data_IF_153924478090
#
_entry.id   IF_153924478090
#
_cell.length_a   1.000
_cell.length_b   1.000
_cell.length_c   1.000
_cell.angle_alpha   90.00
_cell.angle_beta   90.00
_cell.angle_gamma   90.00
#
_symmetry.space_group_name_H-M   'P 1'
#
loop_
_entity.id
_entity.type
_entity.pdbx_description
1 polymer ?
#
# COMPACT_ATOMS: atom_id res chain seq x y z
N UNK A 1 -63.14 17.37 35.48
CA UNK A 1 -62.80 17.35 33.95
C UNK A 1 -61.49 17.26 34.28
N UNK A 2 -60.37 16.36 33.47
CA UNK A 2 -59.21 15.88 33.76
C UNK A 2 -58.33 16.49 32.54
N UNK A 3 -57.62 17.08 32.27
CA UNK A 3 -57.11 17.09 30.77
C UNK A 3 -55.75 16.18 30.80
N UNK A 4 -55.55 15.70 30.02
CA UNK A 4 -54.27 14.43 29.66
C UNK A 4 -53.44 15.48 28.82
N UNK A 5 -52.21 15.49 29.63
CA UNK A 5 -50.94 15.80 28.77
C UNK A 5 -50.18 15.17 27.87
N UNK A 6 -50.29 15.40 26.26
CA UNK A 6 -49.20 14.74 25.87
C UNK A 6 -48.61 15.01 25.41
N UNK A 7 -47.25 14.16 26.31
CA UNK A 7 -46.06 14.22 26.28
C UNK A 7 -45.46 13.43 24.82
N UNK A 8 -45.03 14.71 24.34
CA UNK A 8 -44.48 14.28 22.93
C UNK A 8 -43.56 13.73 22.82
N UNK A 9 -42.96 12.47 22.61
CA UNK A 9 -41.40 12.32 23.00
C UNK A 9 -41.25 12.72 21.32
N UNK A 10 -40.31 13.24 21.14
CA UNK A 10 -38.98 13.19 19.90
C UNK A 10 -37.98 12.52 20.37
N UNK A 11 -38.18 11.13 19.31
CA UNK A 11 -36.82 10.35 19.28
C UNK A 11 -36.41 10.80 18.57
N UNK A 12 -35.04 11.64 18.57
CA UNK A 12 -33.77 11.94 18.04
C UNK A 12 -33.39 10.46 17.90
N UNK A 13 -33.38 10.27 16.35
CA UNK A 13 -32.34 9.08 15.72
C UNK A 13 -31.32 10.07 15.50
N UNK A 14 -30.39 9.73 16.25
CA UNK A 14 -29.10 10.31 15.42
C UNK A 14 -28.45 9.15 14.72
N UNK A 15 -28.82 9.46 13.39
CA UNK A 15 -28.16 8.53 12.63
C UNK A 15 -26.46 8.76 13.11
N UNK A 16 -25.91 7.59 13.43
CA UNK A 16 -24.26 7.52 13.37
C UNK A 16 -23.88 7.14 12.18
N UNK A 17 -23.44 8.09 10.98
CA UNK A 17 -22.92 8.53 10.20
C UNK A 17 -21.35 7.50 10.45
N UNK A 18 -21.54 6.20 10.59
CA UNK A 18 -20.06 5.43 10.28
C UNK A 18 -19.63 6.01 9.08
N UNK A 19 -18.43 6.33 9.13
CA UNK A 19 -17.38 6.10 7.63
C UNK A 19 -17.69 4.86 7.02
N UNK A 20 -18.38 4.68 6.06
CA UNK A 20 -18.45 3.33 5.29
C UNK A 20 -17.40 3.07 4.77
N UNK A 21 -16.69 2.09 5.39
CA UNK A 21 -15.83 1.17 4.58
C UNK A 21 -16.32 0.67 3.33
N UNK A 22 -15.81 0.59 2.83
CA UNK A 22 -16.58 -0.32 1.24
C UNK A 22 -15.58 -1.17 0.60
N UNK A 23 -15.73 -2.37 0.94
CA UNK A 23 -14.69 -3.63 0.55
C UNK A 23 -15.05 -3.70 -1.04
N UNK A 24 -13.95 -4.01 -2.04
CA UNK A 24 -14.07 -4.31 -3.22
C UNK A 24 -13.50 -5.36 -3.51
N UNK A 25 -13.85 -6.45 -4.20
CA UNK A 25 -13.03 -7.35 -4.91
C UNK A 25 -12.21 -6.70 -5.63
N UNK A 26 -10.93 -7.47 -5.74
CA UNK A 26 -10.14 -7.15 -7.27
C UNK A 26 -10.31 -7.83 -8.30
N UNK A 27 -11.04 -8.67 -8.52
CA UNK A 27 -11.14 -9.56 -9.49
C UNK A 27 -12.83 -10.17 -9.14
N UNK A 28 -13.31 -10.50 -10.67
CA UNK A 28 -14.51 -10.99 -10.88
C UNK A 28 -14.37 -12.93 -10.92
N UNK A 29 -14.84 -13.43 -9.68
CA UNK A 29 -14.50 -14.70 -9.73
C UNK A 29 -13.10 -15.19 -9.51
N UNK A 30 -12.73 -16.10 -10.30
CA UNK A 30 -11.01 -16.93 -9.65
C UNK A 30 -10.06 -15.89 -9.77
N UNK A 31 -9.64 -15.52 -9.20
CA UNK A 31 -8.22 -14.18 -9.39
C UNK A 31 -7.53 -14.90 -10.29
N UNK A 32 -6.65 -13.85 -11.45
CA UNK A 32 -5.57 -15.03 -12.12
C UNK A 32 -4.69 -15.61 -11.92
N UNK A 33 -4.12 -16.23 -12.36
CA UNK A 33 -3.08 -16.90 -11.82
C UNK A 33 -2.82 -17.74 -10.29
N UNK A 34 -4.42 -18.05 -10.09
CA UNK A 34 -4.72 -18.86 -9.05
C UNK A 34 -5.80 -20.02 -8.99
N UNK A 35 -5.35 -20.87 -8.48
CA UNK A 35 -6.21 -22.60 -8.70
C UNK A 35 -7.54 -22.64 -7.85
N UNK A 36 -8.11 -23.24 -8.18
CA UNK A 36 -9.47 -23.24 -6.65
C UNK A 36 -8.77 -24.12 -6.19
N UNK A 37 -8.64 -23.88 -4.90
CA UNK A 37 -8.28 -24.90 -3.44
C UNK A 37 -9.10 -24.68 -2.29
N UNK A 38 -9.76 -25.19 -1.52
CA UNK A 38 -9.99 -25.05 -0.22
C UNK A 38 -9.16 -24.35 0.78
N UNK A 39 -8.93 -23.47 0.62
CA UNK A 39 -7.61 -22.72 1.73
C UNK A 39 -8.45 -21.57 2.05
N UNK A 40 -8.68 -21.48 3.48
CA UNK A 40 -8.97 -20.71 4.16
C UNK A 40 -8.13 -18.94 4.47
N UNK A 41 -8.41 -18.07 4.56
CA UNK A 41 -7.65 -17.27 4.74
C UNK A 41 -7.40 -16.57 6.38
N UNK A 42 -6.52 -16.42 6.74
CA UNK A 42 -6.15 -16.53 8.36
C UNK A 42 -5.74 -15.13 9.01
N UNK A 43 -6.97 -14.63 9.48
CA UNK A 43 -6.67 -13.23 10.13
C UNK A 43 -6.93 -13.53 11.58
N UNK A 44 -5.49 -12.93 12.36
CA UNK A 44 -5.05 -12.84 13.76
C UNK A 44 -5.04 -11.28 14.49
N UNK A 45 -6.15 -11.39 15.12
CA UNK A 45 -5.27 -10.11 16.03
C UNK A 45 -4.95 -10.25 17.26
N UNK A 46 -3.26 -10.29 17.39
CA UNK A 46 -2.18 -10.13 17.99
C UNK A 46 -1.75 -9.22 18.51
N UNK A 47 -1.92 -7.94 18.97
CA UNK A 47 -1.46 -6.61 19.10
C UNK A 47 -1.90 -6.04 17.70
N UNK A 48 -1.53 -6.36 16.64
CA UNK A 48 -2.12 -5.96 15.39
C UNK A 48 -2.96 -6.90 14.26
N UNK A 49 -3.74 -6.48 13.68
CA UNK A 49 -4.31 -7.57 13.02
C UNK A 49 -3.18 -8.22 11.70
N UNK A 50 -3.21 -9.09 11.60
CA UNK A 50 -2.51 -9.95 10.82
C UNK A 50 -3.13 -10.72 10.09
N UNK A 51 -3.17 -10.55 8.48
CA UNK A 51 -3.36 -11.39 7.48
C UNK A 51 -2.69 -12.90 6.72
N UNK A 52 -2.48 -13.71 6.77
CA UNK A 52 -2.07 -14.32 6.05
C UNK A 52 -3.21 -15.18 4.90
N UNK A 53 -2.22 -16.14 4.17
CA UNK A 53 -3.19 -16.91 3.14
C UNK A 53 -4.22 -16.04 2.69
N UNK A 54 -4.08 -15.04 2.09
CA UNK A 54 -5.03 -14.31 1.01
C UNK A 54 -5.48 -15.27 -0.24
N UNK A 55 -6.75 -15.30 0.09
CA UNK A 55 -7.61 -16.12 -1.43
C UNK A 55 -8.11 -15.24 -2.25
N UNK A 56 -8.65 -13.92 -1.60
CA UNK A 56 -9.71 -13.31 -1.99
C UNK A 56 -9.08 -11.72 -1.45
N UNK A 57 -8.38 -10.88 -2.78
CA UNK A 57 -8.15 -9.96 -2.98
C UNK A 57 -8.70 -8.98 -3.13
N UNK A 58 -8.45 -8.37 -2.38
CA UNK A 58 -9.41 -6.81 -2.27
C UNK A 58 -8.96 -5.43 -2.25
N UNK A 59 -9.64 -4.44 -2.30
CA UNK A 59 -9.52 -3.05 -1.46
C UNK A 59 -10.72 -2.62 -0.56
N UNK A 60 -10.18 -2.05 0.58
CA UNK A 60 -10.88 -1.37 1.39
C UNK A 60 -10.70 0.44 0.69
N UNK A 61 -11.32 0.88 0.89
CA UNK A 61 -12.16 2.34 0.68
C UNK A 61 -12.49 3.19 1.25
N UNK A 62 -11.52 3.70 2.14
CA UNK A 62 -11.66 4.95 3.03
C UNK A 62 -11.77 6.53 2.24
N UNK A 63 -13.37 7.05 1.98
CA UNK A 63 -12.85 8.51 1.62
C UNK A 63 -13.02 9.13 2.63
N UNK A 64 -12.35 10.47 2.50
CA UNK A 64 -12.61 11.85 3.38
C UNK A 64 -13.90 12.43 3.08
N UNK A 65 -14.52 13.32 4.35
CA UNK A 65 -15.79 13.84 3.98
C UNK A 65 -15.41 14.59 3.06
N UNK A 66 -16.12 14.66 2.21
CA UNK A 66 -16.92 15.95 0.73
C UNK A 66 -16.00 17.20 1.06
N UNK A 67 -16.02 18.02 1.80
CA UNK A 67 -15.92 19.00 2.17
C UNK A 67 -14.64 19.96 2.68
N UNK A 68 -13.81 18.66 2.74
CA UNK A 68 -12.31 18.39 2.45
C UNK A 68 -11.47 17.67 1.65
N UNK A 69 -12.16 16.80 0.63
CA UNK A 69 -11.53 16.19 -0.30
C UNK A 69 -10.58 17.22 -1.41
N UNK A 70 -9.61 16.58 -1.41
CA UNK A 70 -8.88 17.47 -2.37
C UNK A 70 -8.76 16.86 -3.73
N UNK A 71 -9.34 15.62 -3.92
CA UNK A 71 -9.12 15.08 -5.16
C UNK A 71 -8.06 13.57 -4.89
N UNK A 72 -6.45 13.96 -4.15
CA UNK A 72 -5.69 12.73 -3.97
C UNK A 72 -6.21 11.61 -3.50
N UNK A 73 -5.72 10.80 -3.95
CA UNK A 73 -5.69 9.20 -3.86
C UNK A 73 -4.50 8.27 -3.37
N UNK A 74 -4.63 7.45 -2.27
CA UNK A 74 -2.76 6.41 -2.29
C UNK A 74 -3.02 5.16 -1.76
N UNK A 75 -2.98 4.37 -2.33
CA UNK A 75 -3.47 2.91 -2.72
C UNK A 75 -1.81 2.35 -1.59
N UNK A 76 -2.49 1.54 -0.79
CA UNK A 76 -1.92 1.54 0.51
C UNK A 76 -1.33 0.04 0.57
N UNK A 77 -0.09 -0.17 0.13
CA UNK A 77 0.40 -1.65 0.47
C UNK A 77 1.11 -1.75 1.87
N UNK A 78 0.25 -2.73 2.62
CA UNK A 78 0.63 -2.94 3.92
C UNK A 78 2.23 -4.11 3.81
N UNK A 79 3.20 -4.14 5.15
CA UNK A 79 3.99 -4.57 5.23
C UNK A 79 4.04 -6.31 5.47
N UNK A 80 4.66 -6.80 5.91
CA UNK A 80 5.05 -8.30 6.59
C UNK A 80 5.63 -9.42 5.99
N UNK A 81 6.87 -8.79 5.30
CA UNK A 81 8.03 -9.97 4.59
C UNK A 81 6.88 -10.67 3.38
N UNK A 82 6.19 -10.05 2.86
CA UNK A 82 5.23 -11.28 1.90
C UNK A 82 4.54 -12.73 2.77
N UNK A 83 4.70 -12.48 4.21
CA UNK A 83 3.89 -13.40 4.98
C UNK A 83 2.98 -13.59 5.40
N UNK A 84 2.48 -12.30 5.74
CA UNK A 84 1.28 -11.77 6.09
C UNK A 84 0.92 -10.19 5.97
N UNK A 85 0.07 -9.75 5.83
CA UNK A 85 -0.22 -8.67 6.37
C UNK A 85 -0.52 -7.65 7.17
N UNK A 86 0.04 -6.50 8.00
CA UNK A 86 0.19 -6.21 8.66
C UNK A 86 -0.60 -5.01 8.53
N UNK A 87 -2.43 -5.14 9.06
CA UNK A 87 -3.31 -4.71 7.78
C UNK A 87 -3.86 -3.26 8.25
N UNK A 88 -4.22 -3.46 9.99
CA UNK A 88 -4.23 -2.24 10.89
C UNK A 88 -3.28 -0.95 10.82
N UNK A 89 -2.30 -1.72 11.24
CA UNK A 89 -0.96 -1.24 11.71
C UNK A 89 -0.17 -0.49 10.01
N UNK A 90 0.05 -0.34 9.52
CA UNK A 90 0.16 -0.64 8.08
C UNK A 90 -0.62 -0.22 6.58
N UNK A 91 -1.90 -0.14 7.37
CA UNK A 91 -3.29 -0.23 5.85
C UNK A 91 -3.65 0.81 6.93
N UNK A 92 -5.41 0.01 7.19
CA UNK A 92 -6.58 0.80 7.84
C UNK A 92 -6.30 2.05 8.71
N UNK A 93 -5.06 2.36 9.21
CA UNK A 93 -4.91 3.30 10.36
C UNK A 93 -4.08 4.44 9.30
N UNK A 94 -3.46 4.20 7.88
CA UNK A 94 -3.02 5.31 7.48
C UNK A 94 -4.10 5.63 6.64
N UNK A 95 -4.86 4.93 6.01
CA UNK A 95 -5.74 5.25 5.41
C UNK A 95 -6.76 6.07 6.62
N UNK A 96 -7.09 6.22 7.52
CA UNK A 96 -8.19 6.66 8.32
C UNK A 96 -7.34 8.24 8.81
N UNK A 97 -5.79 8.32 8.88
CA UNK A 97 -4.88 9.32 8.61
C UNK A 97 -5.22 10.72 7.48
N UNK A 98 -5.03 9.99 6.45
CA UNK A 98 -5.02 9.93 5.19
C UNK A 98 -6.42 10.86 4.76
N UNK A 99 -7.54 10.93 5.36
CA UNK A 99 -9.07 10.82 5.23
C UNK A 99 -9.11 11.73 6.07
N UNK A 100 -8.22 12.41 7.44
CA UNK A 100 -8.03 13.63 8.40
C UNK A 100 -7.28 15.05 6.80
N UNK A 101 -6.56 13.92 6.31
CA UNK A 101 -6.36 15.37 5.77
C UNK A 101 -6.40 15.40 4.57
N UNK A 102 -8.05 14.85 4.01
CA UNK A 102 -8.56 15.28 2.72
C UNK A 102 -8.24 14.36 1.46
N UNK A 103 -7.15 13.05 1.87
CA UNK A 103 -6.67 12.38 0.60
C UNK A 103 -7.76 10.64 1.16
N UNK A 104 -8.18 10.55 -0.18
CA UNK A 104 -8.88 8.68 -0.04
C UNK A 104 -7.90 7.76 -0.45
N UNK A 105 -7.89 6.96 1.23
CA UNK A 105 -6.99 6.24 1.91
C UNK A 105 -7.96 4.57 1.10
N UNK A 106 -7.06 3.95 0.20
CA UNK A 106 -6.97 2.60 -0.02
C UNK A 106 -6.48 1.30 -0.01
N UNK A 107 -7.16 0.66 0.88
CA UNK A 107 -5.99 -0.42 1.77
C UNK A 107 -6.05 -1.51 0.73
N UNK A 108 -4.98 -2.10 0.64
CA UNK A 108 -5.21 -3.75 -0.41
C UNK A 108 -4.85 -4.87 0.33
N UNK A 109 -5.36 -5.69 0.42
CA UNK A 109 -5.50 -6.62 0.72
C UNK A 109 -5.23 -7.71 -0.17
N UNK A 110 -3.61 -7.80 -0.87
CA UNK A 110 -3.16 -8.67 -1.27
C UNK A 110 -2.33 -9.65 -1.33
N UNK A 111 -2.51 -10.67 -2.48
CA UNK A 111 -2.06 -12.27 -2.37
C UNK A 111 -0.55 -11.78 -1.83
N UNK A 112 -0.33 -13.03 -0.76
CA UNK A 112 0.81 -13.50 -0.73
C UNK A 112 1.50 -14.65 -1.37
N UNK A 113 2.70 -14.15 -1.57
CA UNK A 113 3.09 -15.37 -3.07
C UNK A 113 3.79 -16.51 -1.99
N UNK A 114 3.69 -16.87 -0.71
CA UNK A 114 3.67 -18.07 -0.40
C UNK A 114 2.53 -18.80 -0.23
N UNK A 115 1.29 -18.77 -1.23
CA UNK A 115 0.18 -18.98 -1.30
C UNK A 115 0.25 -20.49 -1.83
N UNK A 116 -0.10 -21.28 -1.55
CA UNK A 116 -0.05 -22.86 -2.82
C UNK A 116 -0.81 -22.94 -3.48
N UNK A 117 -2.06 -22.23 -3.51
CA UNK A 117 -3.05 -21.73 -3.97
C UNK A 117 -2.75 -21.36 -5.54
N UNK A 118 -1.48 -20.23 -5.88
CA UNK A 118 -0.69 -19.66 -6.79
C UNK A 118 0.10 -20.27 -8.10
N UNK A 119 0.01 -20.03 -9.00
CA UNK A 119 0.40 -20.52 -10.48
C UNK A 119 2.01 -19.92 -10.31
N UNK A 120 1.66 -18.84 -10.53
CA UNK A 120 3.06 -18.07 -10.83
C UNK A 120 3.25 -17.01 -9.33
N UNK A 121 3.96 -17.23 -8.47
CA UNK A 121 3.60 -16.36 -7.37
C UNK A 121 4.33 -15.48 -7.45
N UNK A 122 5.31 -15.57 -7.81
CA UNK A 122 6.16 -14.08 -8.09
C UNK A 122 5.34 -12.96 -8.32
N UNK A 123 4.95 -13.23 -9.27
CA UNK A 123 4.10 -11.79 -10.42
C UNK A 123 3.13 -11.31 -9.66
N UNK A 124 1.74 -12.14 -8.66
CA UNK A 124 0.98 -11.86 -8.44
C UNK A 124 0.88 -10.88 -7.13
N UNK A 125 1.64 -10.58 -6.38
CA UNK A 125 1.79 -8.92 -5.68
C UNK A 125 1.58 -8.08 -6.88
N UNK A 126 2.37 -7.93 -7.63
CA UNK A 126 2.82 -6.99 -8.44
C UNK A 126 1.11 -6.55 -9.38
N UNK A 127 0.70 -7.92 -9.82
CA UNK A 127 -0.81 -8.23 -10.38
C UNK A 127 -1.71 -7.51 -9.73
N UNK A 128 -1.89 -8.46 -8.61
CA UNK A 128 -2.94 -7.27 -7.18
C UNK A 128 -2.88 -5.84 -7.48
N UNK A 129 -1.39 -5.76 -7.25
CA UNK A 129 -1.18 -4.20 -6.93
C UNK A 129 -1.57 -3.38 -8.27
N UNK A 130 -1.15 -3.59 -9.73
CA UNK A 130 -1.61 -3.28 -10.50
C UNK A 130 -3.14 -2.94 -10.56
N UNK A 131 -3.50 -3.61 -10.84
CA UNK A 131 -5.76 -4.22 -10.86
C UNK A 131 -5.70 -3.10 -9.50
N UNK A 132 -5.32 -2.77 -8.18
CA UNK A 132 -5.86 -1.73 -7.14
C UNK A 132 -5.23 -0.50 -7.96
N UNK A 133 -4.86 0.03 -8.51
CA UNK A 133 -4.11 0.91 -9.33
C UNK A 133 -5.38 1.61 -10.43
N UNK A 134 -5.40 1.04 -11.17
CA UNK A 134 -6.42 0.35 -12.22
C UNK A 134 -8.36 0.82 -11.71
N UNK A 135 -8.49 -0.04 -10.40
CA UNK A 135 -10.02 -0.05 -9.59
C UNK A 135 -10.35 1.26 -9.26
N UNK A 136 -8.83 2.47 -8.97
CA UNK A 136 -8.88 3.32 -8.30
C UNK A 136 -9.48 4.56 -9.44
N UNK A 137 -8.59 4.27 -9.93
CA UNK A 137 -9.07 5.25 -11.63
C UNK A 137 -10.20 5.04 -12.37
N UNK A 138 -10.36 3.99 -12.25
CA UNK A 138 -12.09 3.30 -12.79
C UNK A 138 -13.15 3.92 -12.09
N UNK A 139 -12.91 4.52 -10.88
CA UNK A 139 -14.00 4.54 -9.79
C UNK A 139 -13.86 6.34 -9.23
N UNK A 140 -12.53 6.92 -10.17
CA UNK A 140 -12.50 7.96 -9.74
C UNK A 140 -13.39 9.32 -9.19
N UNK A 141 -14.26 9.07 -9.99
CA UNK A 141 -15.32 9.89 -10.27
C UNK A 141 -16.42 9.70 -9.55
N UNK A 142 -16.82 8.76 -9.03
CA UNK A 142 -17.85 8.27 -7.95
C UNK A 142 -17.05 8.64 -6.68
N UNK A 143 -15.60 8.81 -6.75
CA UNK A 143 -15.01 8.49 -4.90
C UNK A 143 -14.29 10.23 -5.15
N UNK A 144 -14.75 11.02 -5.79
CA UNK A 144 -14.11 12.57 -5.99
C UNK A 144 -12.92 12.33 -6.21
N UNK A 145 -11.99 11.95 -6.88
CA UNK A 145 -10.65 11.19 -7.23
C UNK A 145 -10.24 11.67 -8.07
N UNK A 146 -9.62 12.89 -8.05
CA UNK A 146 -8.51 13.08 -9.67
C UNK A 146 -8.10 12.29 -10.48
N UNK A 147 -7.88 11.26 -11.43
CA UNK A 147 -7.28 9.73 -11.94
C UNK A 147 -6.08 10.35 -12.03
N UNK A 148 -5.50 11.63 -12.31
CA UNK A 148 -4.39 12.07 -12.20
C UNK A 148 -3.30 11.94 -11.01
N UNK A 149 -3.97 12.05 -9.96
CA UNK A 149 -3.50 12.20 -8.84
C UNK A 149 -3.44 10.84 -7.45
N UNK A 150 -3.33 9.67 -8.22
CA UNK A 150 -3.53 7.82 -7.57
C UNK A 150 -2.32 8.18 -6.92
N UNK A 151 -1.78 8.07 -5.82
CA UNK A 151 -0.24 7.47 -5.78
C UNK A 151 -0.20 6.30 -5.01
N UNK A 152 0.91 5.78 -4.63
CA UNK A 152 1.01 4.52 -3.84
C UNK A 152 1.95 4.69 -2.56
N UNK A 153 1.24 3.90 -1.23
CA UNK A 153 2.33 3.97 -0.24
C UNK A 153 2.30 2.30 0.43
N UNK A 154 3.73 2.07 0.48
CA UNK A 154 3.96 1.02 1.24
C UNK A 154 5.36 1.02 1.73
N UNK A 155 5.27 -0.26 3.06
CA UNK A 155 5.64 -0.51 4.67
C UNK A 155 6.34 -1.38 4.33
N UNK A 156 7.70 -1.23 4.39
CA UNK A 156 8.43 -2.92 4.57
C UNK A 156 8.72 -3.59 3.37
N UNK A 157 7.88 -4.72 3.53
CA UNK A 157 7.79 -5.39 2.19
C UNK A 157 6.57 -5.27 1.23
N UNK A 158 5.94 -4.42 1.87
CA UNK A 158 4.81 -3.45 0.92
C UNK A 158 5.22 -2.62 0.19
N UNK A 159 6.43 -2.15 0.51
CA UNK A 159 7.30 -0.95 0.39
C UNK A 159 8.23 -1.62 -0.85
N UNK A 160 8.59 -2.85 -1.10
CA UNK A 160 8.93 -3.46 -2.37
C UNK A 160 7.93 -3.36 -2.89
N UNK A 161 6.69 -4.08 -2.73
CA UNK A 161 5.48 -4.10 -3.75
C UNK A 161 5.26 -2.33 -4.74
N UNK A 162 5.49 -1.40 -3.67
CA UNK A 162 5.23 0.27 -4.09
C UNK A 162 6.37 0.21 -4.94
N UNK A 163 7.30 0.36 -4.88
CA UNK A 163 8.80 0.12 -5.95
C UNK A 163 8.52 -0.37 -7.01
N UNK A 164 8.10 -2.05 -6.86
CA UNK A 164 7.97 -2.64 -7.89
C UNK A 164 7.10 -1.98 -8.97
N UNK A 165 5.77 -1.92 -8.47
CA UNK A 165 4.86 -1.30 -9.76
C UNK A 165 5.05 -0.42 -9.90
N UNK A 166 5.69 0.94 -8.95
CA UNK A 166 5.90 2.39 -9.71
C UNK A 166 7.18 2.34 -10.96
N UNK A 167 7.99 0.98 -10.45
CA UNK A 167 9.17 0.94 -11.41
C UNK A 167 8.93 0.05 -13.01
N UNK A 168 7.54 -0.96 -12.51
CA UNK A 168 7.54 -2.06 -13.41
C UNK A 168 5.77 -1.76 -13.97
N UNK A 169 5.29 -0.56 -13.61
CA UNK A 169 3.97 -0.94 -13.70
C UNK A 169 3.21 -1.14 -15.86
N UNK A 170 4.10 -1.36 -16.40
CA UNK A 170 3.99 -1.33 -17.95
C UNK A 170 4.17 -3.08 -17.88
N UNK A 171 4.93 -3.61 -16.75
CA UNK A 171 5.09 -5.25 -17.43
C UNK A 171 3.74 -6.12 -17.18
N UNK A 172 3.59 -6.45 -18.57
CA UNK A 172 2.07 -7.43 -18.40
C UNK A 172 2.06 -8.58 -17.38
N UNK A 173 1.82 -9.03 -16.39
CA UNK A 173 1.84 -10.41 -15.78
C UNK A 173 0.57 -11.22 -16.38
N UNK A 174 -0.39 -10.34 -16.77
CA UNK A 174 -1.54 -11.09 -17.31
C UNK A 174 -1.98 -10.53 -19.08
N UNK A 175 -2.76 -11.41 -19.47
CA UNK A 175 -3.59 -10.51 -20.88
C UNK A 175 -4.33 -10.39 -19.96
N UNK A 176 -4.88 -8.89 -20.47
CA UNK A 176 -6.11 -7.69 -20.08
C UNK A 176 -7.37 -8.45 -20.13
N UNK A 177 -8.18 -8.86 -18.89
CA UNK A 177 -9.50 -9.28 -19.02
C UNK A 177 -10.82 -8.53 -18.70
N UNK A 178 -9.97 -7.41 -18.74
CA UNK A 178 -11.74 -6.41 -18.95
C UNK A 178 -10.87 -5.09 -19.26
N UNK A 179 -12.22 -4.32 -19.47
CA UNK A 179 -11.95 -2.58 -19.30
C UNK A 179 -10.99 -1.98 -18.58
N UNK A 180 -10.97 -2.58 -17.18
CA UNK A 180 -9.97 -1.72 -16.46
C UNK A 180 -8.73 -1.82 -16.94
N UNK A 181 -8.36 -2.96 -16.77
CA UNK A 181 -6.71 -3.86 -17.60
C UNK A 181 -6.31 -2.77 -18.72
N UNK A 182 -7.19 -1.98 -19.17
CA UNK A 182 -6.95 -0.69 -20.33
C UNK A 182 -6.37 0.23 -19.82
N UNK A 183 -6.63 0.45 -18.34
CA UNK A 183 -6.35 2.11 -17.44
C UNK A 183 -4.75 2.12 -17.49
N UNK A 184 -3.80 3.08 -16.76
CA UNK A 184 -2.73 3.07 -16.35
C UNK A 184 -2.47 2.60 -14.97
N UNK A 185 -1.71 1.14 -14.81
CA UNK A 185 -1.29 1.02 -13.37
C UNK A 185 -0.37 1.92 -13.09
N UNK A 186 0.39 3.22 -13.63
CA UNK A 186 1.21 3.41 -12.83
C UNK A 186 0.95 4.91 -11.85
N UNK A 187 1.70 4.49 -10.86
CA UNK A 187 1.32 5.86 -9.87
C UNK A 187 1.73 7.11 -9.77
N UNK A 188 0.98 8.12 -9.68
CA UNK A 188 1.49 9.89 -10.07
C UNK A 188 2.46 10.20 -9.03
N UNK A 189 3.05 9.51 -7.41
CA UNK A 189 3.80 9.66 -6.89
C UNK A 189 3.52 8.46 -5.71
N UNK A 190 4.90 7.89 -5.17
CA UNK A 190 4.88 7.37 -4.38
C UNK A 190 5.85 7.51 -3.13
N UNK A 191 5.00 6.36 -1.75
CA UNK A 191 5.33 6.93 -0.67
C UNK A 191 5.98 6.04 -0.41
N UNK A 192 7.31 5.63 0.71
CA UNK A 192 7.84 4.23 0.67
C UNK A 192 8.51 4.82 2.03
N UNK A 193 7.84 3.68 3.35
CA UNK A 193 8.48 3.56 4.47
C UNK A 193 9.06 2.22 4.76
N UNK A 194 10.17 3.06 5.91
CA UNK A 194 11.21 2.26 5.86
C UNK A 194 11.05 0.29 4.29
N UNK A 195 11.30 1.18 3.63
CA UNK A 195 11.11 -0.05 2.27
C UNK A 195 12.03 -0.88 2.27
N UNK A 196 11.69 -2.22 2.08
CA UNK A 196 12.90 -3.24 1.32
C UNK A 196 12.56 -2.62 -0.41
N UNK A 197 13.84 -2.78 -0.50
CA UNK A 197 14.46 -2.40 -2.76
C UNK A 197 15.03 -3.17 -3.02
N UNK A 198 16.37 -3.18 -2.09
CA UNK A 198 17.12 -4.39 -3.06
C UNK A 198 16.78 -5.85 -2.62
N UNK A 199 17.00 -6.89 -3.38
CA UNK A 199 17.14 -8.39 -3.25
C UNK A 199 18.83 -8.56 -3.29
N UNK A 200 19.65 -7.66 -3.44
CA UNK A 200 21.33 -8.10 -3.49
C UNK A 200 21.49 -7.88 -2.13
N UNK A 201 22.37 -8.68 -2.18
CA UNK A 201 22.83 -9.57 -0.43
C UNK A 201 23.86 -7.93 0.08
N UNK A 202 23.81 -6.99 -0.21
CA UNK A 202 24.53 -6.12 0.59
C UNK A 202 23.28 -5.33 1.41
N UNK A 203 21.79 -5.39 1.15
CA UNK A 203 21.00 -5.01 1.12
C UNK A 203 19.69 -5.72 1.57
N UNK A 204 20.24 -7.44 1.45
CA UNK A 204 18.99 -8.01 1.50
C UNK A 204 17.83 -7.75 2.87
N UNK A 205 16.92 -7.70 2.67
CA UNK A 205 15.66 -8.22 3.96
C UNK A 205 15.42 -9.95 2.91
N UNK A 206 16.29 -10.93 3.98
CA UNK A 206 16.25 -12.07 3.15
C UNK A 206 14.87 -12.69 3.21
N UNK A 207 13.76 -12.61 4.54
CA UNK A 207 12.43 -13.27 4.27
C UNK A 207 11.58 -12.62 3.58
N UNK A 208 11.68 -11.55 3.33
CA UNK A 208 11.28 -10.85 1.81
C UNK A 208 11.64 -11.70 0.42
N UNK A 209 12.38 -11.53 0.57
CA UNK A 209 13.32 -12.14 -0.86
C UNK A 209 12.97 -14.00 -0.66
N UNK A 210 13.13 -14.76 -0.21
CA UNK A 210 12.91 -15.85 0.27
C UNK A 210 11.16 -15.98 -0.32
N UNK A 211 10.68 -15.43 0.30
CA UNK A 211 8.81 -15.68 0.19
C UNK A 211 8.65 -15.31 -1.91
N UNK A 212 9.08 -13.93 -1.97
CA UNK A 212 8.75 -13.64 -3.11
C UNK A 212 9.38 -14.35 -4.16
N UNK A 213 10.46 -14.53 -4.42
CA UNK A 213 11.65 -15.78 -5.66
C UNK A 213 12.22 -16.51 -4.88
N UNK A 214 11.87 -16.71 -3.82
CA UNK A 214 12.59 -18.19 -3.49
C UNK A 214 14.23 -18.25 -3.09
N UNK A 215 14.71 -19.12 -2.42
CA UNK A 215 15.94 -19.47 -1.73
C UNK A 215 17.06 -19.21 -3.21
N UNK A 216 16.42 -19.51 -4.31
CA UNK A 216 17.35 -20.48 -5.37
C UNK A 216 17.51 -19.20 -6.50
N UNK A 217 16.54 -18.09 -6.44
CA UNK A 217 16.33 -17.38 -6.97
C UNK A 217 17.70 -16.93 -7.95
N UNK A 218 17.73 -17.04 -9.68
CA UNK A 218 18.20 -16.34 -10.39
C UNK A 218 19.34 -14.85 -10.63
N UNK A 219 20.35 -14.55 -10.70
CA UNK A 219 20.95 -12.96 -10.63
C UNK A 219 19.49 -12.58 -11.49
N UNK A 220 19.13 -12.57 -12.45
CA UNK A 220 18.51 -12.18 -13.08
C UNK A 220 17.08 -12.04 -12.75
N UNK A 221 16.72 -12.67 -12.18
CA UNK A 221 15.05 -12.31 -10.67
C UNK A 221 15.53 -11.37 -9.79
N UNK A 222 16.45 -12.10 -9.24
CA UNK A 222 17.17 -10.91 -8.02
C UNK A 222 17.66 -9.68 -8.34
N UNK A 223 17.92 -9.08 -9.89
CA UNK A 223 18.01 -8.41 -10.52
C UNK A 223 16.87 -7.03 -10.54
N UNK A 224 16.02 -8.14 -11.26
CA UNK A 224 14.38 -7.66 -11.44
C UNK A 224 13.37 -7.38 -10.37
N UNK A 225 13.77 -7.75 -9.12
CA UNK A 225 12.98 -7.00 -8.34
C UNK A 225 13.77 -6.42 -6.99
N UNK A 226 14.79 -6.35 -7.64
CA UNK A 226 16.02 -4.89 -7.22
C UNK A 226 15.51 -3.55 -7.55
N UNK A 227 14.46 -2.99 -6.40
CA UNK A 227 13.71 -1.65 -6.97
C UNK A 227 14.96 -0.70 -7.87
N UNK A 228 16.06 -0.38 -7.12
CA UNK A 228 17.07 0.46 -7.55
C UNK A 228 17.33 -0.14 -8.90
N UNK A 229 17.16 -0.89 -9.50
CA UNK A 229 17.90 -1.34 -10.61
C UNK A 229 17.15 -1.08 -11.62
N UNK A 230 15.88 -0.81 -11.62
CA UNK A 230 14.55 -0.40 -12.51
C UNK A 230 14.22 1.08 -12.63
N UNK A 231 14.67 1.79 -12.03
CA UNK A 231 14.62 3.67 -12.15
C UNK A 231 14.65 3.64 -12.93
N UNK A 232 13.77 4.57 -13.69
CA UNK A 232 13.83 5.55 -14.96
C UNK A 232 13.30 6.74 -14.93
N UNK A 233 13.56 8.13 -15.61
CA UNK A 233 12.83 8.67 -15.77
C UNK A 233 11.47 8.91 -16.04
N UNK A 234 10.39 7.69 -16.12
CA UNK A 234 9.38 7.50 -15.61
C UNK A 234 9.08 7.28 -14.92
N UNK A 235 9.58 6.72 -13.76
CA UNK A 235 9.27 6.43 -12.21
C UNK A 235 8.45 7.75 -11.40
N UNK A 236 7.54 7.77 -10.64
CA UNK A 236 6.79 8.67 -10.26
C UNK A 236 7.87 9.13 -8.98
N UNK A 237 7.55 10.70 -8.61
CA UNK A 237 8.06 11.87 -7.90
C UNK A 237 7.98 10.90 -6.35
N UNK A 238 8.65 10.33 -5.53
CA UNK A 238 9.18 9.07 -4.28
C UNK A 238 9.12 10.35 -2.64
N UNK A 239 8.76 10.00 -1.85
CA UNK A 239 8.89 10.03 -0.38
C UNK A 239 9.54 9.39 -0.12
N UNK A 240 10.52 8.94 0.91
CA UNK A 240 10.98 7.80 1.30
C UNK A 240 11.29 8.46 3.29
N UNK A 241 10.92 7.11 4.00
CA UNK A 241 11.06 7.45 5.05
C UNK A 241 11.88 6.33 5.84
N UNK A 242 13.25 6.44 6.64
CA UNK A 242 13.85 5.36 7.39
C UNK A 242 14.16 5.43 8.32
N UNK A 243 14.23 4.65 9.47
CA UNK A 243 15.12 4.69 10.53
C UNK A 243 16.48 4.49 10.40
N UNK A 244 17.47 5.28 10.95
CA UNK A 244 18.62 4.48 11.49
C UNK A 244 19.30 3.25 11.86
N UNK A 245 18.38 3.20 12.45
CA UNK A 245 18.37 2.01 14.09
C UNK A 245 17.58 0.46 13.81
N UNK A 246 17.59 0.76 12.06
CA UNK A 246 16.50 -0.27 11.58
C UNK A 246 17.38 -1.70 11.65
N UNK A 247 17.18 -2.63 12.31
CA UNK A 247 17.61 -3.63 12.27
C UNK A 247 17.09 -5.10 11.69
N UNK A 248 15.91 -5.07 10.80
CA UNK A 248 15.25 -5.27 9.83
C UNK A 248 15.42 -5.48 8.22
N UNK A 249 15.14 -3.74 8.28
CA UNK A 249 15.55 -3.68 6.88
C UNK A 249 16.54 -2.50 6.86
N UNK A 250 17.90 -3.23 5.94
CA UNK A 250 18.80 -2.10 5.91
C UNK A 250 18.83 -0.47 5.64
N UNK A 251 18.93 0.44 5.83
CA UNK A 251 18.45 1.94 5.64
C UNK A 251 19.06 1.85 4.33
N UNK A 252 20.14 1.24 3.34
CA UNK A 252 20.71 1.41 2.30
C UNK A 252 19.58 0.79 1.91
N UNK A 253 18.80 -0.08 1.60
CA UNK A 253 17.56 0.04 1.27
C UNK A 253 17.30 1.43 0.44
N UNK A 254 16.65 2.37 1.03
CA UNK A 254 16.36 3.40 1.15
C UNK A 254 17.16 4.55 0.52
N UNK A 255 18.27 4.57 0.82
CA UNK A 255 19.50 5.16 0.54
C UNK A 255 19.72 4.88 -1.26
N UNK A 256 19.97 3.48 -1.56
CA UNK A 256 20.16 3.26 -2.82
C UNK A 256 18.90 3.45 -3.95
N UNK A 257 17.67 3.39 -3.39
CA UNK A 257 16.70 4.17 -4.22
C UNK A 257 16.69 5.07 -4.20
N UNK A 258 16.88 6.33 -3.33
CA UNK A 258 16.67 7.62 -3.21
C UNK A 258 18.51 7.77 -4.57
N UNK A 259 19.37 7.37 -4.29
CA UNK A 259 20.42 7.70 -5.34
C UNK A 259 19.44 7.07 -7.16
N UNK A 260 19.53 6.26 -7.23
CA UNK A 260 18.76 5.93 -8.45
C UNK A 260 17.34 6.69 -8.90
N UNK A 261 16.96 7.22 -7.88
CA UNK A 261 15.85 8.68 -8.85
C UNK A 261 16.27 9.94 -8.75
N UNK A 262 17.53 9.81 -8.28
CA UNK A 262 18.73 10.97 -8.34
C UNK A 262 19.01 11.17 -9.49
N UNK A 263 20.03 9.83 -9.93
CA UNK A 263 20.62 9.80 -11.14
C UNK A 263 19.54 9.93 -12.56
N UNK A 264 18.33 9.26 -11.89
CA UNK A 264 17.13 9.35 -13.19
C UNK A 264 16.35 10.60 -13.48
N UNK A 265 16.77 11.54 -12.61
CA UNK A 265 16.29 13.00 -12.61
C UNK A 265 14.74 12.99 -11.95
N UNK A 266 14.39 11.99 -11.35
CA UNK A 266 12.96 11.89 -10.29
C UNK A 266 13.18 12.72 -9.39
N UNK A 267 12.43 13.73 -9.03
CA UNK A 267 12.04 13.95 -7.90
C UNK A 267 11.83 13.57 -6.82
N UNK A 268 12.56 13.64 -5.66
CA UNK A 268 12.78 12.84 -4.35
C UNK A 268 13.19 13.35 -3.40
N UNK A 269 12.09 12.70 -2.08
CA UNK A 269 12.81 13.23 -0.32
C UNK A 269 13.51 12.12 0.25
N UNK A 270 14.00 11.99 0.78
CA UNK A 270 14.47 11.06 1.86
C UNK A 270 14.77 12.14 3.27
N UNK A 271 13.58 11.25 4.29
CA UNK A 271 13.62 11.59 5.65
C UNK A 271 14.67 10.31 6.40
N UNK A 272 15.36 10.86 7.31
CA UNK A 272 16.50 9.47 8.27
C UNK A 272 16.35 10.32 9.50
N UNK A 273 15.39 9.33 10.58
CA UNK A 273 15.54 9.06 11.88
C UNK A 273 16.29 8.28 12.24
N UNK A 274 17.63 8.93 13.47
CA UNK A 274 18.37 8.22 14.23
C UNK A 274 17.63 7.34 14.82
N UNK A 275 16.76 7.53 15.08
CA UNK A 275 16.12 6.27 16.04
C UNK A 275 14.29 5.96 15.60
N UNK A 276 13.95 4.92 15.73
CA UNK A 276 12.57 4.30 15.00
C UNK A 276 12.35 2.78 15.31
N UNK A 277 13.52 2.05 14.90
CA UNK A 277 13.53 0.29 14.60
C UNK A 277 12.91 0.47 13.30
N UNK A 278 12.71 -0.84 13.04
CA UNK A 278 11.92 -1.49 11.89
C UNK A 278 9.91 -1.52 12.31
N UNK A 279 9.08 -0.87 11.55
CA UNK A 279 7.87 -1.31 11.86
C UNK A 279 7.43 -0.27 12.12
N UNK A 280 7.67 1.21 12.71
CA UNK A 280 7.35 2.10 13.56
C UNK A 280 5.99 2.82 13.26
N UNK A 281 5.92 2.30 12.21
CA UNK A 281 4.69 3.16 11.55
C UNK A 281 4.00 4.26 11.85
N UNK A 282 3.03 4.94 12.47
CA UNK A 282 3.06 6.38 12.82
C UNK A 282 4.17 6.98 14.07
N UNK A 283 5.29 6.06 14.11
CA UNK A 283 5.77 6.30 15.47
C UNK A 283 6.06 7.42 16.78
N UNK A 284 4.49 6.45 16.78
CA UNK A 284 3.62 6.98 18.37
C UNK A 284 5.13 6.89 19.85
N UNK A 285 5.05 7.69 20.41
CA UNK A 285 6.23 7.95 21.13
C UNK A 285 7.45 7.48 21.33
N UNK A 286 8.24 7.32 19.88
CA UNK A 286 9.49 7.06 19.50
C UNK A 286 10.21 8.13 19.13
N UNK A 287 10.04 9.27 19.65
CA UNK A 287 10.44 10.83 19.66
C UNK A 287 10.90 11.24 18.65
N UNK A 288 11.59 11.63 17.92
CA UNK A 288 11.61 12.63 16.43
C UNK A 288 11.10 12.14 15.07
N UNK A 289 10.91 10.52 14.98
CA UNK A 289 10.42 9.51 13.93
C UNK A 289 8.90 9.91 13.77
N UNK A 290 8.47 10.46 15.06
CA UNK A 290 6.95 10.84 15.18
C UNK A 290 6.63 11.91 14.29
N UNK A 291 7.73 13.07 14.03
CA UNK A 291 7.18 14.05 13.41
C UNK A 291 6.79 13.48 11.71
N UNK A 292 7.55 12.34 11.22
CA UNK A 292 7.67 12.17 9.38
C UNK A 292 6.21 12.43 8.94
N UNK A 293 4.86 12.33 9.76
CA UNK A 293 3.73 11.98 9.09
C UNK A 293 3.57 14.08 8.90
N UNK A 294 3.91 14.61 9.43
CA UNK A 294 3.92 16.33 9.26
C UNK A 294 4.67 16.34 7.93
N UNK A 295 6.19 16.10 7.93
CA UNK A 295 6.53 16.24 7.04
C UNK A 295 5.71 15.47 5.90
N UNK A 296 5.14 14.06 5.53
CA UNK A 296 4.42 13.54 4.66
C UNK A 296 3.61 14.49 3.79
N UNK A 297 2.68 15.28 4.77
CA UNK A 297 1.62 15.70 4.83
C UNK A 297 1.84 17.30 4.09
N UNK A 298 2.87 17.67 4.48
CA UNK A 298 3.40 19.38 3.70
C UNK A 298 4.00 18.72 2.20
N UNK A 299 4.59 17.42 2.06
CA UNK A 299 5.47 17.00 0.87
C UNK A 299 4.31 16.55 -0.17
N UNK A 300 2.92 16.05 0.08
CA UNK A 300 1.70 16.21 -0.29
C UNK A 300 1.06 17.07 -0.83
N UNK A 301 1.14 18.47 0.42
CA UNK A 301 0.81 19.64 -0.69
C UNK A 301 1.40 20.24 -1.96
N UNK A 302 2.30 20.03 -2.40
CA UNK A 302 3.42 20.62 -3.03
C UNK A 302 3.05 19.35 -4.83
N UNK A 303 2.52 17.91 -4.95
CA UNK A 303 1.99 17.42 -5.70
C UNK A 303 0.66 17.79 -6.39
#
# INVERSE_FOLDING_TARGET
MKNPILTLILALMAALVQAQVTTLPLWEGLPPLQKAMNLEEDAKQEGIIRIANVQTPSIDVYLPAKQIANGQAVVIFPGGGYGILAYDWEGTDFAKWLNSQGIAGIVVKYRLPISKSLTDPKEVPLLDAQRAIRLVRQNAAAWNIDPSKVGVMGFSAGGHLASTVSTQYKHEVERPKDAIDALSARPDFSILAYPVISFRDAAVHSGSRKNLIGDNASQELIDRFSGELNVNSETPPTFLVHAQDDMGVPIENSLLYYNALHKAGVKASLHIYPAGAHGFAFGLGKGAVETWRDVLAAWMKDL
#
